data_IF_603636025669
#
_entry.id   IF_603636025669
#
_cell.length_a   1.000
_cell.length_b   1.000
_cell.length_c   1.000
_cell.angle_alpha   90.00
_cell.angle_beta   90.00
_cell.angle_gamma   90.00
#
_symmetry.space_group_name_H-M   'P 1'
#
loop_
_entity.id
_entity.type
_entity.pdbx_description
1 polymer ?
#
# COMPACT_ATOMS: atom_id res chain seq x y z
N UNK A 1 2.37 3.18 13.23
CA UNK A 1 2.93 1.97 13.11
C UNK A 1 2.96 2.54 11.13
N UNK A 2 4.11 1.77 10.27
CA UNK A 2 3.89 1.91 9.13
C UNK A 2 2.53 1.06 7.45
N UNK A 3 2.51 1.54 6.88
CA UNK A 3 2.01 0.55 5.92
C UNK A 3 3.10 1.16 4.80
N UNK A 4 3.69 0.28 4.13
CA UNK A 4 4.81 0.18 3.20
C UNK A 4 4.16 -0.20 1.86
N UNK A 5 3.87 0.56 0.41
CA UNK A 5 4.08 -0.28 -0.43
C UNK A 5 5.56 0.15 -1.50
N UNK A 6 5.83 -1.02 -2.10
CA UNK A 6 7.27 -0.93 -2.80
C UNK A 6 6.89 -0.80 -4.26
N UNK A 7 6.86 0.04 -4.88
CA UNK A 7 6.94 -0.23 -6.64
C UNK A 7 8.34 -0.76 -6.66
N UNK A 8 7.86 -2.17 -7.53
CA UNK A 8 9.18 -2.85 -7.94
C UNK A 8 9.70 -2.52 -9.28
N UNK A 9 8.75 -1.37 -9.88
CA UNK A 9 9.71 -1.28 -11.28
C UNK A 9 10.52 0.23 -11.04
N UNK A 10 9.70 1.28 -10.28
CA UNK A 10 10.21 2.08 -10.35
C UNK A 10 11.23 2.41 -8.96
N UNK A 11 11.37 1.51 -8.15
CA UNK A 11 12.46 1.29 -7.30
C UNK A 11 11.97 2.09 -5.87
N UNK A 12 10.53 2.21 -5.60
CA UNK A 12 9.84 2.83 -4.67
C UNK A 12 9.19 2.67 -3.79
N UNK A 13 9.89 3.27 -2.24
CA UNK A 13 8.97 2.96 -1.36
C UNK A 13 8.10 4.54 -1.20
N UNK A 14 6.67 3.79 -0.49
CA UNK A 14 5.62 4.81 0.01
C UNK A 14 5.32 4.11 1.13
N UNK A 15 5.81 5.10 2.18
CA UNK A 15 5.17 4.76 3.78
C UNK A 15 3.85 5.62 4.13
N UNK A 16 2.84 4.80 4.19
CA UNK A 16 1.78 5.64 4.82
C UNK A 16 1.84 5.92 6.65
N UNK A 17 1.44 6.81 7.46
CA UNK A 17 1.49 6.23 8.52
C UNK A 17 -0.08 5.87 9.17
N UNK A 18 0.24 5.00 10.07
CA UNK A 18 -1.50 4.33 10.75
C UNK A 18 -1.22 4.50 12.06
N UNK A 19 -2.42 4.32 12.93
CA UNK A 19 -2.18 4.83 14.58
C UNK A 19 -2.33 3.32 14.79
N UNK A 20 -3.15 2.50 14.45
CA UNK A 20 -3.25 0.65 15.32
C UNK A 20 -3.95 -0.18 14.20
N UNK A 21 -3.45 -1.15 14.84
CA UNK A 21 -3.80 -2.36 14.35
C UNK A 21 -4.82 -2.00 12.82
N UNK A 22 -3.71 -2.68 11.59
CA UNK A 22 -4.32 -2.48 10.58
C UNK A 22 -4.73 -3.66 9.62
N UNK A 23 -6.44 -3.44 9.60
CA UNK A 23 -7.12 -4.07 9.23
C UNK A 23 -7.43 -4.55 7.46
N UNK A 24 -7.52 -5.59 6.96
CA UNK A 24 -7.67 -5.97 5.42
C UNK A 24 -8.84 -4.83 4.74
N UNK A 25 -9.44 -4.17 5.12
CA UNK A 25 -10.41 -3.09 5.02
C UNK A 25 -9.72 -1.61 4.93
N UNK A 26 -8.82 -1.96 6.03
CA UNK A 26 -8.19 -0.38 6.56
C UNK A 26 -6.96 -0.07 5.64
N UNK A 27 -5.98 -1.36 5.05
CA UNK A 27 -5.20 -1.63 3.89
C UNK A 27 -5.60 -1.16 2.59
N UNK A 28 -7.13 -1.83 2.19
CA UNK A 28 -7.32 -1.67 0.87
C UNK A 28 -7.51 -0.23 0.76
N UNK A 29 -8.42 0.57 1.65
CA UNK A 29 -8.54 1.99 1.55
C UNK A 29 -7.30 3.05 1.70
N UNK A 30 -6.54 2.58 2.74
CA UNK A 30 -5.35 3.20 2.57
C UNK A 30 -4.51 3.53 0.73
N UNK A 31 -4.03 2.30 0.71
CA UNK A 31 -3.87 1.64 -0.44
C UNK A 31 -4.59 2.43 -1.93
N UNK A 32 -5.63 2.44 -1.59
CA UNK A 32 -7.06 3.27 -3.14
C UNK A 32 -6.59 4.47 -2.94
N UNK A 33 -6.92 5.30 -1.49
CA UNK A 33 -7.19 6.87 -1.66
C UNK A 33 -5.15 7.26 -1.70
N UNK A 34 -4.14 6.74 -1.61
CA UNK A 34 -3.16 7.32 -1.53
C UNK A 34 -2.21 6.44 -2.28
N UNK A 35 -2.19 5.32 -2.91
CA UNK A 35 -1.18 4.75 -3.55
C UNK A 35 -2.11 4.32 -5.20
N UNK A 36 -3.45 4.08 -5.47
CA UNK A 36 -3.73 3.42 -6.66
C UNK A 36 -4.45 4.56 -7.49
N UNK A 37 -4.73 5.57 -7.01
CA UNK A 37 -5.21 6.72 -7.38
C UNK A 37 -4.25 7.36 -7.70
N UNK A 38 -2.61 6.96 -7.55
CA UNK A 38 -1.48 8.25 -8.59
C UNK A 38 -1.02 7.63 -9.06
N UNK A 39 -0.79 5.79 -8.92
CA UNK A 39 0.06 5.08 -9.90
C UNK A 39 -0.95 4.00 -10.68
N UNK A 40 -1.99 3.77 -10.64
CA UNK A 40 -3.15 3.14 -11.25
C UNK A 40 -2.85 1.57 -10.72
N UNK A 41 -3.42 0.54 -11.36
CA UNK A 41 -3.75 -0.72 -11.32
C UNK A 41 -2.23 -1.37 -11.69
N UNK A 42 -1.50 -1.90 -10.66
CA UNK A 42 -0.64 -2.88 -10.45
C UNK A 42 -1.17 -4.11 -11.47
N UNK A 43 -0.04 -4.81 -12.19
CA UNK A 43 -0.50 -6.19 -12.81
C UNK A 43 -0.06 -7.25 -11.97
N UNK A 44 0.28 -7.40 -10.95
CA UNK A 44 0.84 -7.96 -9.81
C UNK A 44 1.26 -7.25 -8.51
N UNK A 45 0.43 -8.17 -7.56
CA UNK A 45 0.99 -7.42 -6.08
C UNK A 45 1.21 -8.84 -4.91
N UNK A 46 2.28 -8.46 -4.24
CA UNK A 46 2.75 -9.70 -2.85
C UNK A 46 2.57 -8.83 -2.33
N UNK A 47 1.80 -9.49 -0.80
CA UNK A 47 1.54 -8.94 0.52
C UNK A 47 2.72 -10.34 1.53
N UNK A 48 3.28 -9.22 2.36
CA UNK A 48 3.83 -9.80 3.12
C UNK A 48 2.86 -10.55 4.49
N UNK A 49 1.53 -10.00 4.97
CA UNK A 49 1.16 -10.53 5.68
C UNK A 49 -0.32 -11.21 5.57
N UNK A 50 -0.84 -11.52 4.84
CA UNK A 50 -1.47 -11.84 3.95
C UNK A 50 -3.39 -10.88 4.59
#
# INVERSE_FOLDING_TARGET
MAFVVVDRLGKRAISLPYTKDISAKVAAKLYYEHVWRIYGTPETAILDRG
#
